data_IF_276820408173
#
_entry.id   IF_276820408173
#
_cell.length_a   1.000
_cell.length_b   1.000
_cell.length_c   1.000
_cell.angle_alpha   90.00
_cell.angle_beta   90.00
_cell.angle_gamma   90.00
#
_symmetry.space_group_name_H-M   'P 1'
#
loop_
_entity.id
_entity.type
_entity.pdbx_description
1 polymer ?
#
# COMPACT_ATOMS: atom_id res chain seq x y z
N UNK A 1 -1.53 9.95 23.47
CA UNK A 1 -2.60 9.13 22.32
C UNK A 1 -1.12 8.59 21.37
N UNK A 2 -1.38 7.64 21.06
CA UNK A 2 -1.80 6.14 21.15
C UNK A 2 -1.07 5.13 20.70
N UNK A 3 -0.07 4.40 21.64
CA UNK A 3 0.54 2.89 21.05
C UNK A 3 -1.04 2.35 21.39
N UNK A 4 -1.62 2.75 21.72
CA UNK A 4 -3.10 1.43 21.76
C UNK A 4 -3.30 1.54 20.22
N UNK A 5 -3.55 2.44 19.83
CA UNK A 5 -3.85 2.94 18.03
C UNK A 5 -3.28 2.17 17.03
N UNK A 6 -2.20 2.25 17.48
CA UNK A 6 -1.01 1.27 16.94
C UNK A 6 -0.99 -0.23 16.59
N UNK A 7 -1.46 -0.53 18.11
CA UNK A 7 -1.69 -1.92 18.51
C UNK A 7 -2.99 -2.74 17.87
N UNK A 8 -3.99 -1.26 17.50
CA UNK A 8 -5.19 -2.20 17.63
C UNK A 8 -4.80 -2.11 15.84
N UNK A 9 -4.50 -1.01 15.54
CA UNK A 9 -4.94 -1.47 14.08
C UNK A 9 -4.02 -2.69 13.19
N UNK A 10 -2.90 -3.15 13.99
CA UNK A 10 -2.13 -4.30 13.77
C UNK A 10 -2.23 -5.67 14.07
N UNK A 11 -3.63 -5.32 15.74
CA UNK A 11 -4.35 -6.79 15.69
C UNK A 11 -5.89 -7.01 15.57
N UNK A 12 -5.97 -5.95 14.94
CA UNK A 12 -6.81 -6.41 13.62
C UNK A 12 -6.90 -7.65 12.66
N UNK A 13 -8.32 -8.41 13.17
CA UNK A 13 -8.44 -9.72 11.62
C UNK A 13 -9.45 -9.43 11.36
N UNK A 14 -9.33 -10.83 10.34
CA UNK A 14 -10.22 -11.07 9.06
C UNK A 14 -10.92 -12.57 9.74
N UNK A 15 -11.97 -12.95 9.55
CA UNK A 15 -12.31 -14.24 9.20
C UNK A 15 -12.54 -14.72 7.81
N UNK A 16 -11.81 -15.81 7.64
CA UNK A 16 -11.54 -16.51 6.29
C UNK A 16 -12.08 -17.99 6.47
N UNK A 17 -12.78 -18.06 5.11
CA UNK A 17 -13.34 -19.34 4.77
C UNK A 17 -12.67 -19.64 3.16
N UNK A 18 -11.94 -20.52 3.46
CA UNK A 18 -11.61 -21.14 2.21
C UNK A 18 -12.37 -22.40 1.85
N UNK A 19 -12.93 -22.32 0.38
CA UNK A 19 -14.08 -23.19 -0.31
C UNK A 19 -13.02 -24.37 -1.66
N UNK A 20 -13.14 -25.03 -1.81
CA UNK A 20 -12.52 -25.76 -3.10
C UNK A 20 -14.32 -25.71 -3.56
N UNK A 21 -13.99 -24.76 -5.06
CA UNK A 21 -14.99 -25.02 -5.72
C UNK A 21 -15.87 -26.58 -6.64
N UNK A 22 -16.81 -26.75 -6.29
CA UNK A 22 -17.31 -28.43 -6.77
C UNK A 22 -16.61 -28.30 -8.51
N UNK A 23 -16.28 -27.35 -9.04
CA UNK A 23 -16.18 -27.43 -10.64
C UNK A 23 -14.54 -28.10 -10.22
N UNK A 24 -13.99 -28.42 -8.99
CA UNK A 24 -12.50 -28.53 -8.72
C UNK A 24 -12.44 -29.76 -8.22
N UNK A 25 -13.54 -30.87 -8.49
CA UNK A 25 -13.67 -31.73 -7.54
C UNK A 25 -13.62 -32.79 -8.36
N UNK A 26 -12.71 -34.30 -7.79
CA UNK A 26 -12.29 -35.03 -8.75
C UNK A 26 -13.30 -36.27 -9.06
N UNK A 27 -14.81 -36.08 -8.30
CA UNK A 27 -15.93 -37.15 -8.41
C UNK A 27 -16.17 -37.64 -6.73
N UNK A 28 -15.95 -37.02 -5.53
CA UNK A 28 -16.13 -37.26 -4.30
C UNK A 28 -17.13 -36.36 -3.66
N UNK A 29 -17.82 -36.66 -2.43
CA UNK A 29 -18.29 -35.84 -1.41
C UNK A 29 -17.18 -34.64 -1.11
N UNK A 30 -17.25 -33.74 -1.13
CA UNK A 30 -16.46 -32.80 -1.35
C UNK A 30 -15.85 -32.20 -0.05
N UNK A 31 -14.42 -31.48 0.04
CA UNK A 31 -13.87 -31.51 1.27
C UNK A 31 -14.72 -30.20 2.38
N UNK A 32 -14.84 -30.30 3.47
CA UNK A 32 -15.26 -29.42 4.89
C UNK A 32 -14.16 -28.14 4.33
N UNK A 33 -15.03 -26.70 4.45
CA UNK A 33 -14.39 -25.53 4.72
C UNK A 33 -13.62 -25.23 5.57
N UNK A 34 -12.16 -24.96 4.95
CA UNK A 34 -11.11 -24.43 5.95
C UNK A 34 -11.31 -23.24 6.79
N UNK A 35 -11.61 -22.94 7.99
CA UNK A 35 -11.76 -21.71 8.62
C UNK A 35 -10.79 -21.48 9.18
N UNK A 36 -10.09 -20.14 9.03
CA UNK A 36 -9.06 -19.77 10.01
C UNK A 36 -9.08 -17.85 10.06
N UNK A 37 -8.85 -17.17 11.06
CA UNK A 37 -8.33 -15.90 11.50
C UNK A 37 -7.07 -15.34 11.04
N UNK A 38 -7.05 -14.69 9.86
CA UNK A 38 -6.00 -13.63 9.29
C UNK A 38 -5.91 -12.63 10.40
N UNK A 39 -4.71 -12.14 10.27
CA UNK A 39 -4.11 -10.23 10.30
C UNK A 39 -4.54 -9.42 8.78
N UNK A 40 -4.98 -8.84 9.50
CA UNK A 40 -5.63 -8.04 8.22
C UNK A 40 -4.39 -7.25 7.56
N UNK A 41 -3.16 -7.40 7.84
CA UNK A 41 -1.96 -6.84 7.35
C UNK A 41 -1.63 -8.09 6.33
N UNK A 42 -1.92 -9.73 6.33
CA UNK A 42 -1.62 -10.54 5.96
C UNK A 42 -2.30 -10.68 4.30
N UNK A 43 -1.50 -11.77 2.89
CA UNK A 43 -1.78 -12.21 2.28
C UNK A 43 -2.21 -13.05 1.81
N UNK A 44 -3.36 -13.31 0.91
CA UNK A 44 -4.47 -14.67 0.70
C UNK A 44 -2.99 -15.62 0.27
N UNK A 45 -1.91 -15.47 0.17
CA UNK A 45 -0.99 -16.76 0.17
C UNK A 45 -0.46 -17.35 1.13
N UNK A 46 -0.50 -16.35 2.29
CA UNK A 46 0.96 -16.54 3.36
C UNK A 46 -0.39 -17.40 4.18
N UNK A 47 -1.46 -17.01 4.43
CA UNK A 47 -2.53 -17.60 5.34
C UNK A 47 -3.26 -18.98 4.31
N UNK A 48 -3.13 -19.23 3.63
CA UNK A 48 -3.77 -20.20 2.74
C UNK A 48 -2.81 -21.23 3.12
N UNK A 49 -1.28 -21.06 3.39
CA UNK A 49 -0.50 -21.82 3.61
C UNK A 49 -0.23 -22.17 4.70
N UNK A 50 -0.23 -20.97 5.72
CA UNK A 50 -0.09 -21.02 6.97
C UNK A 50 -1.21 -22.02 7.78
N UNK A 51 -2.93 -21.89 7.10
CA UNK A 51 -4.09 -22.47 7.42
C UNK A 51 -3.86 -24.12 6.88
N UNK A 52 -3.16 -24.35 6.75
CA UNK A 52 -2.73 -25.75 5.68
C UNK A 52 -3.81 -26.53 4.67
N UNK A 53 -4.30 -24.42 4.46
CA UNK A 53 -5.68 -25.20 3.04
C UNK A 53 -5.37 -25.89 2.09
N UNK A 54 -4.12 -25.12 1.96
CA UNK A 54 -3.58 -25.60 0.14
C UNK A 54 -3.19 -27.48 0.48
N UNK A 55 -2.36 -27.95 1.24
CA UNK A 55 -2.69 -29.46 1.02
C UNK A 55 -3.65 -30.16 1.13
N UNK A 56 -4.62 -29.50 2.26
CA UNK A 56 -6.27 -30.28 2.45
C UNK A 56 -6.96 -30.25 1.06
N UNK A 57 -7.18 -29.11 1.00
CA UNK A 57 -8.03 -28.86 -0.62
C UNK A 57 -7.09 -29.49 -1.64
N UNK A 58 -5.86 -29.45 -1.68
CA UNK A 58 -5.49 -30.29 -3.22
C UNK A 58 -5.36 -31.61 -3.38
N UNK A 59 -5.70 -32.43 -1.85
CA UNK A 59 -6.10 -33.52 -1.60
C UNK A 59 -7.71 -34.05 -2.39
N UNK A 60 -8.27 -32.99 -2.64
CA UNK A 60 -9.63 -32.85 -3.13
C UNK A 60 -9.61 -33.03 -4.29
N UNK A 61 -8.95 -32.51 -4.46
CA UNK A 61 -8.71 -31.53 -6.53
C UNK A 61 -8.43 -32.49 -7.34
N UNK A 62 -8.74 -32.46 -8.84
CA UNK A 62 -9.30 -33.78 -10.07
C UNK A 62 -7.66 -34.11 -10.08
N UNK A 63 -6.97 -34.99 -10.41
CA UNK A 63 -5.45 -35.72 -10.33
C UNK A 63 -5.01 -35.31 -11.40
N UNK A 64 -5.24 -34.16 -12.43
CA UNK A 64 -4.37 -33.48 -13.72
C UNK A 64 -4.32 -31.83 -12.98
N UNK A 65 -4.78 -31.44 -11.56
CA UNK A 65 -4.44 -30.21 -11.41
C UNK A 65 -2.95 -29.89 -11.11
N UNK A 66 -2.99 -29.09 -11.23
CA UNK A 66 -1.66 -28.33 -11.62
C UNK A 66 -1.43 -26.62 -11.67
N UNK A 67 -0.26 -26.22 -11.99
CA UNK A 67 0.45 -25.47 -11.38
C UNK A 67 0.26 -23.81 -10.75
N UNK A 68 -0.61 -23.81 -10.90
CA UNK A 68 -1.40 -22.17 -10.27
C UNK A 68 -2.54 -22.18 -9.62
N UNK A 69 -2.43 -21.53 -8.72
CA UNK A 69 -3.32 -20.80 -7.77
C UNK A 69 -4.26 -19.67 -7.97
N UNK A 70 -5.26 -19.38 -8.42
CA UNK A 70 -6.60 -18.19 -7.62
C UNK A 70 -7.48 -18.43 -6.49
N UNK A 71 -7.75 -17.20 -6.55
CA UNK A 71 -8.82 -17.01 -5.56
C UNK A 71 -9.54 -16.13 -6.35
N UNK A 72 -11.03 -16.66 -5.72
CA UNK A 72 -12.09 -15.60 -5.86
C UNK A 72 -12.75 -15.41 -4.46
N UNK A 73 -13.66 -14.07 -5.01
CA UNK A 73 -14.56 -13.96 -4.31
C UNK A 73 -16.01 -13.31 -4.56
N UNK A 74 -16.81 -13.59 -3.80
CA UNK A 74 -18.13 -13.21 -4.47
C UNK A 74 -18.32 -13.89 -6.39
N UNK A 75 -17.58 -14.51 -6.47
CA UNK A 75 -17.37 -14.70 -8.25
C UNK A 75 -16.30 -13.87 -9.35
N UNK A 76 -15.63 -13.17 -8.24
CA UNK A 76 -15.13 -12.46 -9.03
C UNK A 76 -13.59 -13.17 -8.51
N UNK A 77 -12.54 -13.10 -9.75
CA UNK A 77 -11.30 -13.06 -9.74
C UNK A 77 -10.55 -12.14 -8.64
N UNK A 78 -9.50 -12.32 -7.39
CA UNK A 78 -8.94 -11.60 -6.43
C UNK A 78 -7.35 -11.76 -6.78
N UNK A 79 -6.89 -10.50 -6.52
CA UNK A 79 -5.38 -9.76 -6.80
C UNK A 79 -5.16 -10.51 -5.15
N UNK A 80 -4.19 -11.83 -5.15
CA UNK A 80 -3.76 -12.66 -3.96
C UNK A 80 -2.89 -11.19 -3.32
N UNK A 81 -1.98 -10.36 -4.04
CA UNK A 81 -1.05 -8.80 -3.47
C UNK A 81 -1.98 -7.87 -2.79
N UNK A 82 -3.02 -8.45 -2.56
CA UNK A 82 -3.58 -7.07 -1.48
C UNK A 82 -3.98 -7.65 -0.52
N UNK A 83 -3.54 -6.77 1.01
CA UNK A 83 -3.57 -7.30 1.87
C UNK A 83 -5.17 -8.03 2.16
N UNK A 84 -5.01 -8.99 3.05
CA UNK A 84 -6.80 -9.44 3.40
C UNK A 84 -7.43 -8.55 4.04
N UNK A 85 -6.97 -7.89 4.74
CA UNK A 85 -7.99 -6.78 5.38
C UNK A 85 -8.29 -5.80 4.31
N UNK A 86 -7.87 -4.91 3.34
CA UNK A 86 -8.17 -4.32 2.43
C UNK A 86 -9.10 -5.79 1.48
N UNK A 87 -9.33 -6.64 1.32
CA UNK A 87 -9.95 -7.62 0.56
C UNK A 87 -11.44 -7.53 0.94
N UNK A 88 -11.09 -7.95 2.46
CA UNK A 88 -12.15 -7.41 3.48
C UNK A 88 -12.91 -6.24 3.24
N UNK A 89 -12.03 -5.61 3.38
CA UNK A 89 -12.89 -3.56 3.50
C UNK A 89 -13.99 -3.41 2.01
N UNK A 90 -13.16 -4.11 1.03
CA UNK A 90 -13.71 -4.18 -0.25
C UNK A 90 -15.42 -5.03 -0.96
N UNK A 91 -15.09 -5.95 -0.37
CA UNK A 91 -15.69 -7.36 -0.60
C UNK A 91 -16.86 -7.57 0.28
N UNK A 92 -16.54 -7.15 1.71
CA UNK A 92 -17.66 -8.19 3.32
C UNK A 92 -18.57 -6.75 2.67
N UNK A 93 -19.87 -7.81 3.04
CA UNK A 93 -21.02 -7.06 3.34
C UNK A 93 -21.52 -7.50 4.79
N UNK A 94 -21.85 -6.74 5.39
CA UNK A 94 -22.10 -6.46 6.59
C UNK A 94 -22.94 -8.01 7.21
N UNK A 95 -22.59 -8.33 8.25
CA UNK A 95 -22.24 -9.51 9.25
C UNK A 95 -21.01 -9.66 10.31
N UNK A 96 -21.02 -11.02 11.23
CA UNK A 96 -19.94 -11.61 12.09
C UNK A 96 -19.61 -12.88 10.64
N UNK A 97 -20.05 -13.21 9.78
CA UNK A 97 -19.81 -14.31 8.66
C UNK A 97 -18.50 -14.28 8.16
N UNK A 98 -17.85 -15.16 7.93
CA UNK A 98 -16.54 -15.54 7.49
C UNK A 98 -16.44 -14.53 5.78
N UNK A 99 -15.42 -14.42 5.33
CA UNK A 99 -14.73 -13.89 4.17
C UNK A 99 -14.76 -15.47 3.39
N UNK A 100 -15.62 -15.83 2.34
CA UNK A 100 -15.39 -16.77 1.64
C UNK A 100 -15.10 -16.73 0.63
N UNK A 101 -13.55 -17.27 0.25
CA UNK A 101 -12.91 -17.22 -0.57
C UNK A 101 -12.76 -18.98 -1.16
N UNK A 102 -13.16 -18.61 -2.75
CA UNK A 102 -12.84 -19.84 -3.47
C UNK A 102 -11.67 -20.26 -4.10
N UNK A 103 -10.90 -20.62 -3.97
CA UNK A 103 -9.46 -21.63 -4.48
C UNK A 103 -9.61 -22.25 -5.32
N UNK A 104 -9.27 -22.06 -6.56
CA UNK A 104 -8.97 -22.50 -7.82
C UNK A 104 -7.27 -23.43 -8.48
N UNK A 105 -7.58 -24.47 -8.67
CA UNK A 105 -6.34 -25.11 -9.18
C UNK A 105 -6.72 -25.46 -10.50
N UNK A 106 -5.26 -24.85 -11.32
CA UNK A 106 -5.56 -24.91 -13.07
C UNK A 106 -4.56 -25.40 -13.45
N UNK A 107 -4.64 -26.18 -14.64
CA UNK A 107 -3.94 -26.76 -15.84
C UNK A 107 -3.62 -25.55 -16.14
N UNK A 108 -1.89 -26.04 -16.85
CA UNK A 108 -0.82 -25.43 -17.29
C UNK A 108 -1.69 -25.20 -18.90
N UNK A 109 -2.43 -25.87 -19.49
CA UNK A 109 -3.13 -26.00 -21.04
C UNK A 109 -4.39 -24.99 -20.98
N UNK A 110 -4.38 -24.58 -19.93
CA UNK A 110 -6.03 -23.49 -20.52
C UNK A 110 -5.48 -22.46 -20.50
N UNK A 111 -6.35 -21.70 -21.31
CA UNK A 111 -6.19 -20.49 -22.02
C UNK A 111 -6.13 -19.29 -20.78
N UNK A 112 -5.04 -18.58 -20.57
CA UNK A 112 -4.68 -17.22 -20.29
C UNK A 112 -5.71 -16.54 -20.53
N UNK A 113 -7.06 -15.74 -19.12
CA UNK A 113 -8.09 -14.74 -19.77
C UNK A 113 -6.83 -13.55 -20.21
N UNK A 114 -6.89 -13.08 -20.85
CA UNK A 114 -5.85 -12.11 -21.14
C UNK A 114 -6.32 -10.20 -20.20
N UNK A 115 -7.44 -10.83 -19.55
CA UNK A 115 -7.30 -9.60 -18.55
C UNK A 115 -7.51 -10.66 -16.84
N UNK A 116 -7.25 -10.16 -15.85
CA UNK A 116 -6.75 -10.63 -14.51
C UNK A 116 -5.42 -11.01 -14.52
N UNK A 117 -4.75 -10.45 -13.53
CA UNK A 117 -3.66 -10.35 -12.89
C UNK A 117 -3.40 -11.39 -11.61
N UNK A 118 -4.10 -12.52 -11.59
CA UNK A 118 -5.21 -12.75 -10.39
C UNK A 118 -4.42 -14.76 -10.24
N UNK A 119 -3.37 -15.02 -10.98
CA UNK A 119 -2.74 -16.12 -10.92
C UNK A 119 -1.51 -16.18 -10.47
N UNK A 120 -1.25 -17.19 -9.40
CA UNK A 120 0.27 -17.27 -9.04
C UNK A 120 1.08 -18.39 -8.98
N UNK A 121 1.91 -18.97 -9.09
CA UNK A 121 2.79 -19.87 -8.57
C UNK A 121 2.26 -20.97 -7.19
N UNK A 122 2.16 -22.29 -7.26
CA UNK A 122 1.63 -22.66 -6.25
C UNK A 122 2.58 -23.06 -5.05
N UNK A 123 2.37 -23.26 -3.94
CA UNK A 123 2.59 -23.61 -2.76
C UNK A 123 3.87 -22.55 -2.14
N UNK A 124 5.24 -22.72 -1.92
CA UNK A 124 6.31 -21.57 -1.26
C UNK A 124 6.82 -21.22 -2.59
N UNK A 125 6.45 -21.02 -3.71
CA UNK A 125 6.68 -20.19 -4.76
C UNK A 125 5.73 -18.88 -4.67
N UNK A 126 4.52 -19.44 -4.27
CA UNK A 126 3.52 -18.37 -4.08
C UNK A 126 4.15 -17.19 -2.53
N UNK A 127 4.34 -18.26 -2.07
CA UNK A 127 4.80 -17.55 -0.57
C UNK A 127 6.04 -16.32 -0.87
N UNK A 128 6.89 -17.02 -1.46
CA UNK A 128 8.27 -16.07 -2.27
C UNK A 128 7.83 -15.01 -2.72
N UNK A 129 7.11 -15.40 -3.91
CA UNK A 129 6.28 -14.01 -4.75
C UNK A 129 5.30 -12.99 -3.78
N UNK A 130 4.93 -13.36 -2.81
CA UNK A 130 4.04 -12.32 -1.93
C UNK A 130 4.92 -11.86 -1.38
N UNK A 131 5.91 -12.19 -0.56
CA UNK A 131 7.05 -11.62 -0.16
C UNK A 131 7.76 -10.77 -0.63
N UNK A 132 8.40 -10.82 -1.84
CA UNK A 132 9.09 -9.77 -2.99
C UNK A 132 8.01 -8.90 -3.24
N UNK A 133 6.77 -9.05 -3.52
CA UNK A 133 5.84 -8.21 -3.64
C UNK A 133 5.83 -7.32 -2.54
N UNK A 134 5.77 -7.62 -1.58
CA UNK A 134 5.99 -6.46 0.07
C UNK A 134 6.77 -6.51 0.48
N UNK A 135 8.08 -6.57 -0.53
CA UNK A 135 9.05 -5.61 0.12
C UNK A 135 9.34 -4.45 -1.43
N UNK A 136 8.77 -4.62 -2.37
CA UNK A 136 8.87 -3.82 -3.66
C UNK A 136 7.89 -2.65 -2.41
N UNK A 137 7.12 -3.26 -2.11
CA UNK A 137 5.56 -2.22 -1.30
C UNK A 137 6.83 -1.47 -0.38
N UNK A 138 7.35 -1.52 0.41
CA UNK A 138 7.92 -1.31 1.41
C UNK A 138 9.21 -0.30 0.82
N UNK A 139 9.53 -0.50 -0.46
CA UNK A 139 10.78 0.05 -0.88
C UNK A 139 10.01 1.71 -1.54
N UNK A 140 8.70 1.48 -2.17
CA UNK A 140 7.73 2.25 -2.93
C UNK A 140 7.40 3.42 -2.07
N UNK A 141 7.33 2.92 -0.94
CA UNK A 141 6.05 4.04 0.23
C UNK A 141 7.44 4.45 1.07
N UNK A 142 8.74 3.80 1.29
CA UNK A 142 9.67 4.71 2.09
C UNK A 142 10.18 5.57 0.65
N UNK A 143 10.15 5.37 -0.06
CA UNK A 143 10.91 6.18 -1.31
C UNK A 143 10.05 7.64 -1.59
N UNK A 144 8.70 7.15 -1.38
CA UNK A 144 7.99 8.32 -0.90
C UNK A 144 7.65 9.45 0.22
N UNK A 145 7.90 8.40 1.61
CA UNK A 145 8.52 9.25 2.82
C UNK A 145 9.24 9.65 3.10
N UNK A 146 10.85 8.73 2.54
CA UNK A 146 12.05 9.73 3.07
C UNK A 146 12.62 10.07 1.55
N UNK A 147 12.14 10.66 0.39
CA UNK A 147 12.58 10.95 -0.53
C UNK A 147 13.46 9.66 -1.25
N UNK A 148 14.15 8.32 -0.65
CA UNK A 148 14.65 6.99 -1.48
C UNK A 148 14.19 5.97 0.00
N UNK A 149 14.35 4.77 -1.38
CA UNK A 149 13.97 3.72 -0.81
C UNK A 149 15.08 3.45 -0.04
N UNK A 150 16.50 4.02 0.45
CA UNK A 150 17.08 3.20 1.52
C UNK A 150 17.07 2.83 2.67
N UNK A 151 16.15 3.25 3.20
CA UNK A 151 15.69 3.13 4.62
C UNK A 151 15.07 1.31 4.57
N UNK A 152 14.43 1.28 3.23
CA UNK A 152 14.16 -0.38 2.91
C UNK A 152 15.46 -1.18 2.47
N UNK A 153 16.12 -0.82 2.19
CA UNK A 153 17.21 -1.34 1.25
C UNK A 153 18.40 -1.63 2.84
N UNK A 154 18.50 -0.66 3.82
CA UNK A 154 19.27 -1.14 4.26
C UNK A 154 18.86 -2.08 5.94
N UNK A 155 17.77 -2.57 5.13
CA UNK A 155 17.21 -3.93 6.51
C UNK A 155 18.22 -4.74 5.98
N UNK A 156 18.79 -5.62 6.45
CA UNK A 156 19.18 -6.70 6.84
C UNK A 156 18.23 -7.71 5.69
N UNK A 157 18.74 -8.99 5.79
CA UNK A 157 17.73 -9.89 5.27
C UNK A 157 17.21 -10.84 6.53
N UNK A 158 17.39 -11.09 7.06
CA UNK A 158 16.86 -11.42 8.36
C UNK A 158 16.15 -10.37 8.97
N UNK A 159 16.44 -9.37 9.34
CA UNK A 159 15.13 -8.13 9.72
C UNK A 159 14.29 -7.87 8.55
N UNK A 160 14.54 -8.13 7.31
CA UNK A 160 13.39 -7.92 6.38
C UNK A 160 12.84 -9.47 6.48
N UNK A 161 12.68 -10.43 6.79
CA UNK A 161 12.22 -11.58 6.93
C UNK A 161 11.45 -11.95 8.13
N UNK A 162 11.82 -11.26 9.43
CA UNK A 162 11.30 -11.15 10.25
C UNK A 162 10.27 -9.75 10.55
N UNK A 163 10.47 -8.75 9.49
CA UNK A 163 9.57 -8.04 9.10
C UNK A 163 7.97 -8.61 8.40
N UNK A 164 8.68 -9.07 7.33
CA UNK A 164 7.87 -9.91 6.43
C UNK A 164 6.69 -10.67 7.24
N UNK A 165 7.34 -11.94 8.59
CA UNK A 165 6.57 -12.74 9.39
C UNK A 165 5.93 -12.16 10.55
N UNK A 166 6.20 -10.65 11.09
CA UNK A 166 5.31 -9.75 11.61
C UNK A 166 3.94 -9.22 10.73
N UNK A 167 4.37 -8.66 9.77
CA UNK A 167 3.29 -8.67 8.80
C UNK A 167 2.01 -9.45 8.81
N UNK A 168 2.66 -10.66 8.34
CA UNK A 168 1.88 -12.05 8.42
C UNK A 168 1.11 -12.49 9.59
N UNK A 169 1.68 -12.25 10.35
CA UNK A 169 1.04 -12.77 11.74
C UNK A 169 0.45 -11.10 12.88
N UNK A 170 0.19 -10.38 12.14
CA UNK A 170 -0.10 -8.96 12.85
C UNK A 170 0.77 -8.82 14.12
N UNK A 171 1.87 -9.02 14.38
CA UNK A 171 2.42 -8.80 15.62
C UNK A 171 3.31 -7.60 15.20
N UNK A 172 2.22 -6.59 16.04
CA UNK A 172 3.02 -5.23 16.22
C UNK A 172 4.22 -5.03 17.16
N UNK A 173 4.15 -5.90 18.03
CA UNK A 173 5.43 -5.70 18.96
C UNK A 173 6.90 -5.55 18.57
N UNK A 174 6.59 -6.72 17.69
CA UNK A 174 8.00 -7.43 16.42
C UNK A 174 8.49 -5.98 15.21
N UNK A 175 7.12 -5.66 14.85
CA UNK A 175 7.16 -4.76 13.44
C UNK A 175 7.39 -3.36 13.55
N UNK A 176 6.99 -2.92 14.90
CA UNK A 176 7.54 -1.51 15.59
C UNK A 176 9.01 -1.26 15.77
N UNK A 177 9.98 -2.46 16.04
CA UNK A 177 11.38 -2.17 16.28
C UNK A 177 12.20 -2.06 15.45
N UNK A 178 11.00 -2.08 13.72
CA UNK A 178 11.73 -1.57 12.53
C UNK A 178 11.37 0.04 12.17
N UNK A 179 10.10 0.12 12.58
CA UNK A 179 9.79 2.17 12.76
C UNK A 179 10.45 2.99 12.88
N UNK A 180 11.85 2.87 13.76
CA UNK A 180 12.85 3.74 13.90
C UNK A 180 13.68 4.00 12.71
N UNK A 181 13.95 2.56 12.43
CA UNK A 181 14.79 2.67 10.78
C UNK A 181 13.85 3.17 9.23
N UNK A 182 13.15 2.89 9.29
CA UNK A 182 12.10 3.08 8.42
C UNK A 182 11.70 4.25 8.02
N UNK A 183 11.64 5.30 9.19
CA UNK A 183 10.76 6.23 9.18
C UNK A 183 11.80 7.32 9.57
N UNK A 184 13.49 7.16 10.13
CA UNK A 184 14.18 8.04 9.41
C UNK A 184 14.71 8.76 8.60
N UNK A 185 14.80 9.68 8.75
CA UNK A 185 15.52 10.68 8.08
C UNK A 185 16.86 10.69 8.04
N UNK A 186 17.58 10.24 7.41
CA UNK A 186 18.61 10.27 7.84
C UNK A 186 19.09 11.63 6.84
N UNK A 187 19.79 12.57 7.88
CA UNK A 187 20.49 13.72 7.89
C UNK A 187 19.92 14.15 6.44
N UNK A 188 19.38 14.84 5.93
CA UNK A 188 18.83 16.16 4.35
C UNK A 188 20.01 17.02 4.04
N UNK A 189 20.47 16.16 3.15
CA UNK A 189 21.58 17.10 2.13
C UNK A 189 20.52 17.60 1.45
N UNK A 190 20.84 19.30 1.36
CA UNK A 190 20.50 20.09 -0.22
C UNK A 190 19.56 19.65 -1.11
N UNK A 191 20.13 18.51 -1.42
CA UNK A 191 19.49 17.59 -2.19
C UNK A 191 18.17 17.03 -1.89
N UNK A 192 17.73 16.52 -1.02
CA UNK A 192 16.31 16.21 0.00
C UNK A 192 14.84 17.63 -0.16
N UNK A 193 15.63 18.51 0.22
CA UNK A 193 15.24 19.77 0.22
C UNK A 193 14.28 20.33 -1.30
N UNK A 194 15.77 19.86 -2.32
CA UNK A 194 15.67 20.34 -3.60
C UNK A 194 14.34 19.18 -4.54
N UNK A 195 14.43 17.97 -4.24
CA UNK A 195 13.67 17.34 -4.61
C UNK A 195 12.29 17.35 -3.81
N UNK A 196 12.10 18.08 -2.80
CA UNK A 196 10.94 18.44 -2.16
C UNK A 196 10.48 19.78 -2.84
N UNK A 197 11.53 20.88 -2.72
CA UNK A 197 10.77 21.92 -3.59
C UNK A 197 10.76 21.44 -5.38
N UNK A 198 11.31 20.84 -5.95
CA UNK A 198 10.94 19.88 -7.03
C UNK A 198 9.46 19.44 -7.16
N UNK A 199 9.03 18.62 -6.46
CA UNK A 199 8.16 17.93 -6.34
C UNK A 199 6.66 18.79 -6.05
N UNK A 200 6.77 19.95 -4.97
CA UNK A 200 5.46 20.71 -4.98
C UNK A 200 5.37 21.99 -6.03
N UNK A 201 6.56 21.99 -6.49
CA UNK A 201 6.52 22.72 -7.78
C UNK A 201 5.60 21.97 -8.88
N UNK A 202 6.19 20.88 -9.45
CA UNK A 202 5.70 19.73 -9.84
C UNK A 202 4.32 19.40 -9.81
N UNK A 203 3.89 19.29 -9.22
CA UNK A 203 2.25 19.15 -8.51
C UNK A 203 1.43 20.23 -9.36
N UNK A 204 1.16 21.21 -8.94
CA UNK A 204 0.07 22.09 -9.32
C UNK A 204 0.68 22.48 -11.12
N UNK A 205 1.57 22.14 -11.56
CA UNK A 205 2.12 22.01 -13.22
C UNK A 205 1.28 20.74 -13.74
N UNK A 206 1.68 19.64 -12.91
CA UNK A 206 0.85 18.62 -13.97
C UNK A 206 -0.64 18.50 -13.55
N UNK A 207 -1.05 19.26 -12.82
CA UNK A 207 -2.71 19.37 -12.49
C UNK A 207 -3.32 20.62 -13.77
N UNK A 208 -2.16 21.17 -14.31
CA UNK A 208 -2.53 22.40 -15.08
C UNK A 208 -2.77 22.33 -16.70
N UNK A 209 -1.57 20.38 -17.03
CA UNK A 209 -1.65 20.15 -18.07
C UNK A 209 -2.60 19.30 -18.90
N UNK A 210 -3.51 19.97 -19.12
CA UNK A 210 -4.14 19.04 -20.32
C UNK A 210 -3.48 17.79 -21.32
N UNK A 211 -3.50 16.72 -21.50
CA UNK A 211 -2.88 16.07 -22.55
C UNK A 211 -3.06 16.69 -23.99
N UNK A 212 -2.49 16.68 -24.64
CA UNK A 212 -1.97 17.10 -25.90
C UNK A 212 -2.63 16.20 -26.74
N UNK A 213 -3.26 17.20 -28.10
CA UNK A 213 -4.44 15.87 -28.43
C UNK A 213 -2.73 15.98 -29.14
N UNK A 214 -3.46 14.20 -29.96
CA UNK A 214 -2.45 13.36 -30.86
C UNK A 214 -2.40 13.86 -32.17
N UNK A 215 -0.77 14.38 -32.75
CA UNK A 215 -1.35 14.41 -34.39
C UNK A 215 0.28 15.01 -34.40
N UNK A 216 0.74 14.25 -35.15
CA UNK A 216 1.85 14.38 -36.03
C UNK A 216 3.66 14.74 -35.72
N UNK A 217 4.41 13.82 -36.52
CA UNK A 217 5.73 13.88 -37.32
C UNK A 217 6.48 14.56 -36.16
N UNK A 218 7.42 13.71 -36.61
CA UNK A 218 8.94 13.51 -36.10
C UNK A 218 9.96 14.58 -36.70
N UNK A 219 10.89 14.90 -35.75
CA UNK A 219 12.41 15.30 -36.88
C UNK A 219 13.29 15.31 -36.17
N UNK A 220 14.65 14.66 -36.61
CA UNK A 220 16.28 14.72 -36.00
C UNK A 220 16.79 15.07 -34.83
N UNK A 221 17.69 15.38 -34.30
CA UNK A 221 19.11 15.85 -33.98
C UNK A 221 19.75 15.41 -32.62
N UNK A 222 20.94 15.10 -32.28
CA UNK A 222 21.96 15.26 -33.29
C UNK A 222 23.14 14.53 -32.27
N UNK A 223 24.28 14.40 -32.35
CA UNK A 223 25.45 13.91 -31.39
C UNK A 223 26.27 15.26 -31.15
N UNK A 224 26.57 14.54 -30.00
CA UNK A 224 28.21 14.78 -29.19
C UNK A 224 28.07 14.88 -27.42
N UNK A 225 29.14 14.59 -26.99
CA UNK A 225 30.69 14.45 -27.08
C UNK A 225 31.17 15.12 -26.23
N UNK A 226 32.22 13.95 -25.47
CA UNK A 226 33.21 14.89 -24.78
C UNK A 226 32.75 14.74 -23.23
N UNK A 227 33.98 14.39 -22.12
CA UNK A 227 34.75 15.00 -21.10
C UNK A 227 33.76 15.39 -19.88
N UNK A 228 34.53 15.28 -18.33
CA UNK A 228 35.33 15.35 -18.37
C UNK A 228 35.93 15.21 -17.10
N UNK A 229 36.98 15.38 -16.21
CA UNK A 229 36.99 14.85 -14.57
C UNK A 229 37.49 15.86 -13.54
N UNK A 230 37.21 16.08 -12.25
CA UNK A 230 38.16 16.53 -11.48
C UNK A 230 37.35 18.13 -11.15
N UNK A 231 37.66 18.82 -9.68
CA UNK A 231 38.03 18.47 -8.69
C UNK A 231 37.96 19.30 -7.31
N UNK A 232 38.48 19.23 -6.44
CA UNK A 232 37.87 19.42 -5.23
C UNK A 232 38.04 21.29 -4.58
N UNK A 233 37.50 22.02 -3.89
CA UNK A 233 37.79 23.08 -3.01
C UNK A 233 36.60 22.96 -1.93
N UNK A 234 36.91 22.45 -0.37
CA UNK A 234 36.73 23.33 0.77
C UNK A 234 36.55 24.32 0.84
N UNK A 235 35.97 24.98 1.79
CA UNK A 235 36.51 25.80 2.94
C UNK A 235 35.13 26.19 3.58
N UNK A 236 35.11 26.74 5.18
CA UNK A 236 34.32 26.85 6.08
C UNK A 236 33.67 28.25 6.06
N UNK A 237 32.47 28.19 7.31
CA UNK A 237 32.54 29.87 7.62
C UNK A 237 31.46 30.37 8.17
N UNK A 238 31.33 30.11 9.37
CA UNK A 238 30.38 30.76 10.57
C UNK A 238 29.65 32.07 10.01
N UNK A 239 28.33 32.16 10.98
CA UNK A 239 27.46 32.83 11.86
C UNK A 239 26.36 33.73 11.52
N UNK A 240 25.67 33.71 13.04
CA UNK A 240 24.37 34.39 13.73
C UNK A 240 23.52 35.98 13.53
N UNK A 241 22.51 35.57 13.21
CA UNK A 241 21.60 36.68 13.89
C UNK A 241 20.05 36.52 13.99
N UNK A 242 19.25 36.25 14.53
CA UNK A 242 18.55 37.39 15.53
C UNK A 242 16.85 37.29 14.93
N UNK A 243 16.07 36.85 15.64
CA UNK A 243 14.41 36.88 15.31
C UNK A 243 14.00 38.86 15.37
N UNK A 244 13.05 39.22 15.05
CA UNK A 244 11.75 39.04 16.06
C UNK A 244 10.41 38.71 15.49
N UNK A 245 9.57 38.58 16.38
CA UNK A 245 8.11 37.79 16.90
C UNK A 245 7.24 39.29 16.60
N UNK A 246 6.29 38.64 15.82
CA UNK A 246 4.61 39.31 15.87
C UNK A 246 3.66 38.21 15.32
N UNK A 247 2.66 38.03 16.38
CA UNK A 247 0.81 37.83 16.67
C UNK A 247 0.33 37.80 14.89
N UNK A 248 -0.66 36.76 14.95
CA UNK A 248 -1.60 35.54 16.27
C UNK A 248 -2.65 35.24 15.28
N UNK A 249 -2.70 34.27 15.36
CA UNK A 249 -3.90 33.17 14.50
C UNK A 249 -4.35 32.09 15.33
N UNK A 250 -5.31 32.11 15.72
CA UNK A 250 -6.09 30.60 16.27
C UNK A 250 -6.68 29.60 15.09
N UNK A 251 -6.58 28.64 15.41
CA UNK A 251 -6.14 27.31 15.68
C UNK A 251 -6.04 26.42 15.68
N UNK A 252 -5.67 25.24 16.55
CA UNK A 252 -6.27 23.45 15.55
C UNK A 252 -5.84 23.49 17.21
N UNK A 253 -6.19 21.78 17.49
CA UNK A 253 -6.11 21.28 18.98
C UNK A 253 -4.32 20.81 19.24
N UNK A 254 -3.79 21.14 20.34
CA UNK A 254 -2.78 20.77 20.53
C UNK A 254 -2.64 19.84 21.30
N UNK A 255 -2.79 18.82 20.45
CA UNK A 255 -2.94 16.77 20.80
C UNK A 255 -2.23 15.75 20.19
N UNK A 256 -1.87 16.39 18.70
CA UNK A 256 -1.51 15.29 17.79
C UNK A 256 0.07 15.38 17.38
N UNK A 257 0.72 15.46 18.25
CA UNK A 257 2.03 15.30 18.34
C UNK A 257 2.46 13.95 17.59
N UNK A 258 3.35 14.04 16.63
CA UNK A 258 4.27 13.21 16.28
C UNK A 258 5.11 12.40 16.96
N UNK A 259 5.26 10.97 16.71
CA UNK A 259 6.02 10.29 18.04
C UNK A 259 7.48 10.03 17.18
N UNK A 260 7.53 10.31 15.78
CA UNK A 260 8.93 10.21 15.88
C UNK A 260 9.39 12.09 15.50
N UNK A 261 10.29 12.13 15.78
CA UNK A 261 10.69 13.77 15.30
C UNK A 261 11.58 13.57 13.80
N UNK A 262 10.52 13.11 12.79
CA UNK A 262 10.93 13.22 11.63
C UNK A 262 10.05 13.99 10.72
N UNK A 263 10.96 14.94 9.58
CA UNK A 263 9.51 15.43 8.57
C UNK A 263 8.94 13.95 7.88
N UNK A 264 7.84 13.88 7.57
CA UNK A 264 7.65 12.83 6.09
C UNK A 264 7.87 13.89 5.23
N UNK A 265 8.34 12.90 3.56
CA UNK A 265 8.57 14.02 2.64
C UNK A 265 7.21 14.08 1.81
N UNK A 266 6.77 12.80 2.27
CA UNK A 266 5.09 12.98 1.42
C UNK A 266 4.68 11.09 2.10
N UNK A 267 3.48 11.47 2.25
CA UNK A 267 2.48 10.09 3.19
C UNK A 267 2.35 9.45 2.05
N UNK A 268 2.51 8.02 1.98
CA UNK A 268 2.18 7.38 0.95
C UNK A 268 0.97 6.64 0.98
N UNK A 269 0.21 6.97 0.28
CA UNK A 269 -1.56 6.71 0.29
C UNK A 269 -1.62 5.92 -1.20
N UNK A 270 -2.06 4.72 -0.01
CA UNK A 270 -2.74 3.54 -1.66
C UNK A 270 -4.44 3.06 -1.40
N UNK A 271 -5.12 3.85 -2.85
CA UNK A 271 -6.42 3.55 -2.92
C UNK A 271 -6.36 2.02 -3.45
N UNK A 272 -6.96 1.56 -2.58
CA UNK A 272 -7.86 0.20 -3.60
C UNK A 272 -9.47 0.39 -4.05
N UNK A 273 -9.54 -0.37 -4.91
CA UNK A 273 -11.16 -0.59 -5.67
C UNK A 273 -11.19 -1.84 -6.28
N UNK A 274 -12.61 -2.52 -5.97
CA UNK A 274 -12.96 -3.53 -6.03
C UNK A 274 -12.37 -4.45 -7.64
N UNK A 275 -12.49 -3.03 -8.71
CA UNK A 275 -12.51 -3.26 -9.83
C UNK A 275 -11.12 -2.81 -10.53
N UNK A 276 -10.50 -2.06 -9.94
CA UNK A 276 -9.19 -1.31 -10.60
C UNK A 276 -7.49 -1.31 -10.06
N UNK A 277 -6.69 -1.39 -10.67
CA UNK A 277 -5.44 -1.78 -9.96
C UNK A 277 -5.18 -0.64 -9.08
N UNK A 278 -4.64 -1.31 -7.68
CA UNK A 278 -4.17 -0.25 -6.77
C UNK A 278 -3.68 0.89 -6.80
N UNK A 279 -3.68 2.10 -6.45
CA UNK A 279 -2.50 3.14 -7.18
C UNK A 279 -2.27 3.76 -5.47
N UNK A 280 -0.46 3.87 -5.59
CA UNK A 280 -0.34 5.17 -4.47
C UNK A 280 0.37 5.88 -4.78
N UNK A 281 0.02 6.96 -4.39
CA UNK A 281 0.08 8.95 -4.34
C UNK A 281 0.92 8.98 -3.01
N UNK A 282 2.14 10.41 -3.60
CA UNK A 282 2.42 10.76 -2.44
C UNK A 282 1.66 11.76 -2.65
N UNK A 283 1.25 11.94 -0.64
CA UNK A 283 0.55 13.61 -0.24
C UNK A 283 1.42 13.81 0.26
N UNK A 284 1.71 15.73 -0.05
CA UNK A 284 2.81 16.34 0.79
C UNK A 284 1.60 16.77 1.49
N UNK A 285 2.81 16.80 2.89
CA UNK A 285 2.57 17.10 4.01
C UNK A 285 2.09 18.39 4.39
N UNK A 286 1.39 19.26 4.94
CA UNK A 286 1.15 20.82 4.92
C UNK A 286 2.43 21.56 5.65
N UNK A 287 2.60 22.44 5.37
CA UNK A 287 3.77 22.99 6.23
C UNK A 287 3.65 24.88 6.17
N UNK A 288 2.70 25.18 5.81
CA UNK A 288 2.27 26.37 6.06
C UNK A 288 0.74 27.20 6.22
N UNK A 289 0.42 27.54 7.56
CA UNK A 289 -0.27 28.76 7.45
C UNK A 289 -1.94 27.90 8.28
N UNK A 290 -1.95 26.54 7.99
CA UNK A 290 -3.75 25.60 8.23
C UNK A 290 -3.31 24.06 8.03
N UNK A 291 -4.10 23.49 8.74
CA UNK A 291 -4.24 21.92 9.83
C UNK A 291 -3.90 21.59 8.00
N UNK A 292 -2.98 20.55 8.27
CA UNK A 292 -2.66 19.37 7.40
C UNK A 292 -3.51 18.31 6.56
N UNK A 293 -3.01 18.50 5.23
CA UNK A 293 -3.96 17.41 4.73
C UNK A 293 -5.40 16.79 5.46
N UNK A 294 -6.46 16.63 5.25
CA UNK A 294 -7.67 15.77 6.10
C UNK A 294 -7.48 14.40 4.47
N UNK A 295 -7.83 13.47 5.39
CA UNK A 295 -7.74 12.21 4.64
C UNK A 295 -8.73 11.99 3.11
N UNK A 296 -9.80 12.66 3.75
CA UNK A 296 -11.08 13.30 2.55
C UNK A 296 -10.19 13.94 1.44
N UNK A 297 -9.36 14.85 1.83
CA UNK A 297 -8.88 15.90 0.49
C UNK A 297 -7.36 15.22 0.03
N UNK A 298 -7.15 14.57 0.89
CA UNK A 298 -6.14 13.68 -0.07
C UNK A 298 -6.70 12.49 -0.90
N UNK A 299 -7.83 11.69 -0.46
CA UNK A 299 -8.56 10.69 -1.38
C UNK A 299 -8.75 11.05 -2.84
N UNK A 300 -9.53 12.61 -2.61
CA UNK A 300 -10.01 13.65 -3.36
C UNK A 300 -9.12 13.46 -4.82
N UNK A 301 -7.46 13.96 -4.22
CA UNK A 301 -6.66 14.42 -4.74
C UNK A 301 -6.08 13.21 -5.79
N UNK A 302 -6.21 11.74 -4.87
CA UNK A 302 -6.04 10.46 -5.54
C UNK A 302 -6.86 10.23 -6.51
N UNK A 303 -8.31 9.99 -5.70
CA UNK A 303 -9.25 9.54 -7.13
C UNK A 303 -9.43 10.92 -8.26
N UNK A 304 -9.05 12.22 -7.76
CA UNK A 304 -8.85 12.98 -9.35
C UNK A 304 -7.64 12.79 -10.19
N UNK A 305 -6.69 11.91 -9.70
CA UNK A 305 -5.63 11.54 -10.62
C UNK A 305 -5.98 9.84 -11.17
N UNK A 306 -7.09 9.36 -10.34
CA UNK A 306 -7.63 8.42 -11.28
C UNK A 306 -8.89 8.40 -12.17
N UNK A 307 -9.32 9.58 -12.18
CA UNK A 307 -10.30 9.74 -13.20
C UNK A 307 -10.13 9.97 -14.37
N UNK A 308 -8.78 11.27 -14.18
CA UNK A 308 -7.75 11.36 -15.43
C UNK A 308 -7.48 10.19 -16.36
N UNK A 309 -7.01 8.70 -15.35
CA UNK A 309 -6.87 7.44 -16.00
C UNK A 309 -8.19 6.81 -16.50
N UNK A 310 -9.03 7.55 -15.97
CA UNK A 310 -10.13 6.57 -16.73
C UNK A 310 -10.44 5.25 -15.81
N UNK A 311 -9.83 5.40 -15.02
CA UNK A 311 -10.58 4.33 -13.32
C UNK A 311 -11.35 4.09 -12.75
N UNK A 312 -11.75 4.95 -12.18
CA UNK A 312 -12.86 5.26 -11.27
C UNK A 312 -13.50 6.86 -11.73
N UNK A 313 -15.35 6.28 -11.43
CA UNK A 313 -16.11 7.41 -11.66
C UNK A 313 -16.04 9.14 -11.10
N UNK A 314 -16.83 9.95 -11.64
CA UNK A 314 -16.03 11.20 -11.18
C UNK A 314 -17.02 11.06 -9.99
N UNK A 315 -17.61 10.22 -9.73
CA UNK A 315 -18.92 10.16 -8.24
C UNK A 315 -17.90 9.25 -7.17
N UNK A 316 -16.69 9.51 -6.91
CA UNK A 316 -15.95 9.19 -5.50
C UNK A 316 -16.80 9.43 -4.46
N UNK A 317 -17.07 10.41 -4.40
CA UNK A 317 -18.34 11.25 -2.94
C UNK A 317 -19.29 10.14 -2.82
N UNK A 318 -19.68 9.07 -3.69
CA UNK A 318 -20.52 7.83 -3.27
C UNK A 318 -19.72 6.85 -2.81
N UNK A 319 -18.54 6.71 -2.20
CA UNK A 319 -17.65 5.54 -1.94
C UNK A 319 -17.41 5.95 -0.02
N UNK A 320 -17.23 4.98 0.57
CA UNK A 320 -17.03 5.25 2.17
C UNK A 320 -15.44 4.92 1.75
N UNK A 321 -15.24 5.74 2.63
CA UNK A 321 -13.12 5.52 2.79
C UNK A 321 -13.31 4.44 4.26
N UNK A 322 -12.84 3.72 3.97
CA UNK A 322 -12.07 2.84 4.90
C UNK A 322 -10.82 2.52 5.09
N UNK A 323 -10.28 2.36 6.26
CA UNK A 323 -9.24 2.02 6.76
C UNK A 323 -8.90 0.85 7.98
N UNK A 324 -8.71 -0.47 7.57
CA UNK A 324 -8.89 -1.71 8.40
C UNK A 324 -10.05 -1.55 8.84
N UNK A 325 -10.64 -1.65 8.25
CA UNK A 325 -12.96 -2.32 8.29
C UNK A 325 -13.48 -1.32 9.30
N UNK A 326 -13.07 -0.02 9.37
CA UNK A 326 -13.53 1.39 10.19
C UNK A 326 -13.72 2.36 8.75
N UNK A 327 -14.97 2.79 8.92
CA UNK A 327 -15.30 4.25 8.10
C UNK A 327 -14.08 5.56 8.91
N UNK A 328 -13.95 5.59 8.07
CA UNK A 328 -12.53 6.92 8.59
C UNK A 328 -13.89 8.49 8.74
N UNK A 329 -13.26 9.34 9.56
CA UNK A 329 -14.10 10.41 9.15
C UNK A 329 -13.47 10.77 8.72
N UNK A 330 -14.10 12.22 7.67
CA UNK A 330 -13.24 13.20 6.79
C UNK A 330 -12.00 14.32 6.85
N UNK A 331 -12.24 14.67 8.34
CA UNK A 331 -11.51 15.52 9.18
C UNK A 331 -9.85 15.17 9.93
N UNK A 332 -9.84 13.89 9.11
CA UNK A 332 -8.57 13.27 9.71
C UNK A 332 -7.16 13.45 9.55
N UNK A 333 -6.52 14.00 10.32
CA UNK A 333 -5.34 14.46 9.42
C UNK A 333 -4.67 12.98 8.45
N UNK A 334 -4.04 13.44 7.55
CA UNK A 334 -4.06 12.02 6.57
C UNK A 334 -2.02 11.79 7.08
N UNK A 335 -1.39 12.77 7.45
CA UNK A 335 -0.07 12.67 8.26
C UNK A 335 -0.29 11.77 9.59
N UNK A 336 -1.58 12.19 10.42
CA UNK A 336 -1.62 11.41 11.61
C UNK A 336 -1.67 9.91 11.23
N UNK A 337 -2.97 9.81 10.46
CA UNK A 337 -2.51 8.27 9.86
C UNK A 337 -1.59 7.87 9.80
N UNK A 338 -0.57 8.55 8.71
CA UNK A 338 0.79 7.66 8.10
C UNK A 338 1.12 7.14 9.42
N UNK A 339 1.13 7.89 10.64
CA UNK A 339 2.40 7.34 11.57
C UNK A 339 1.56 6.34 12.13
N UNK A 340 0.70 6.74 12.50
CA UNK A 340 -0.34 5.52 13.90
C UNK A 340 -1.16 4.79 13.01
N UNK A 341 -1.46 4.75 12.08
CA UNK A 341 -2.09 3.55 11.33
C UNK A 341 -1.62 2.93 9.93
N UNK A 342 -0.82 3.13 9.59
CA UNK A 342 0.12 2.57 8.63
C UNK A 342 0.32 0.99 8.68
N UNK A 343 0.29 0.33 7.10
CA UNK A 343 0.55 -0.97 7.06
C UNK A 343 2.16 -0.95 7.32
N UNK A 344 2.11 -2.69 7.59
CA UNK A 344 3.86 -2.91 7.78
C UNK A 344 4.36 -2.30 6.66
N UNK A 345 4.01 -2.38 5.34
CA UNK A 345 4.55 -1.57 4.14
C UNK A 345 5.09 -0.24 4.42
N UNK A 346 4.02 -0.04 5.46
CA UNK A 346 4.64 1.91 5.94
C UNK A 346 3.70 2.87 4.57
N UNK A 347 3.05 2.30 4.21
CA UNK A 347 1.63 2.90 3.44
C UNK A 347 0.29 3.29 4.30
N UNK A 348 -0.56 3.99 3.94
CA UNK A 348 -2.03 3.72 4.25
C UNK A 348 -2.85 3.29 3.09
N UNK A 349 -3.19 1.93 3.30
CA UNK A 349 -4.09 1.30 2.67
C UNK A 349 -5.89 1.65 2.41
N UNK A 350 -5.94 2.27 2.01
CA UNK A 350 -7.28 2.62 2.07
C UNK A 350 -8.13 2.27 0.70
N UNK A 351 -9.22 1.44 1.73
CA UNK A 351 -10.52 0.94 0.69
C UNK A 351 -11.42 2.12 0.11
N UNK A 352 -12.10 1.88 -1.03
CA UNK A 352 -12.98 2.72 -1.93
C UNK A 352 -14.12 1.84 -1.45
N UNK A 353 -15.20 1.73 -1.23
CA UNK A 353 -16.40 1.17 -1.22
C UNK A 353 -17.73 1.88 -1.63
N UNK A 354 -18.11 1.64 -2.73
CA UNK A 354 -19.54 2.31 -2.72
C UNK A 354 -20.39 1.91 -1.99
N UNK A 355 -21.07 3.41 -1.57
CA UNK A 355 -22.14 2.96 -0.48
C UNK A 355 -23.42 2.30 -0.84
N UNK A 356 -24.08 1.16 -0.06
CA UNK A 356 -25.27 0.90 -0.81
C UNK A 356 -26.57 1.43 -0.90
#
# INVERSE_FOLDING_TARGET
MDPEVMYEAWAGRVFLKFVLPKSELADHEGPDEVVCMAARSAYLNAVFEESGALDYLLSFAAANSPPSLSFSVNGKGVRWHIPVGVLADLHYVQGNEPLTVHATFRSADGVIPADESAETETGRACLRVAKEYFLYRLKESTALRNGRPGAALDLSLENTNNLWKAACAGEYGMAKSFFPSLFALRHTSNRTRAIRERLNAALPAAAAAAPPAEGEAGKEVGEEGGEGRGEEGEKEGAASSSTPVASSGEGVPDGYGSPYQHEVVLVPLRIFTADTPPLLIGISPDREGGGGKTIKEAVKEACSTLARRRRISEEWETYEILLDGVPLPDDVPAEWLSLYACNPDTSLNIALRKRK
#
